data_IF_290535799715
#
_entry.id   IF_290535799715
#
_cell.length_a   1.000
_cell.length_b   1.000
_cell.length_c   1.000
_cell.angle_alpha   90.00
_cell.angle_beta   90.00
_cell.angle_gamma   90.00
#
_symmetry.space_group_name_H-M   'P 1'
#
loop_
_entity.id
_entity.type
_entity.pdbx_description
1 polymer ?
#
# COMPACT_ATOMS: atom_id res chain seq x y z
N UNK A 1 -27.41 37.17 69.65
CA UNK A 1 -26.66 37.62 68.64
C UNK A 1 -26.69 36.52 67.76
N UNK A 2 -27.84 36.77 67.02
CA UNK A 2 -28.13 35.37 66.45
C UNK A 2 -27.36 35.28 64.82
N UNK A 3 -26.21 34.60 64.69
CA UNK A 3 -25.51 34.58 64.01
C UNK A 3 -26.77 33.22 62.58
N UNK A 4 -27.80 33.21 62.21
CA UNK A 4 -28.02 32.98 60.90
C UNK A 4 -27.66 32.87 59.61
N UNK A 5 -26.98 31.34 60.27
CA UNK A 5 -26.02 30.75 58.90
C UNK A 5 -27.29 30.66 58.10
N UNK A 6 -27.47 31.51 57.17
CA UNK A 6 -28.04 31.11 55.47
C UNK A 6 -26.87 30.40 54.76
N UNK A 7 -26.82 29.36 54.68
CA UNK A 7 -26.02 28.50 53.68
C UNK A 7 -27.70 28.23 53.26
N UNK A 8 -28.42 28.67 52.17
CA UNK A 8 -29.22 28.15 51.23
C UNK A 8 -28.82 27.94 49.88
N UNK A 9 -27.91 26.60 49.93
CA UNK A 9 -27.62 26.49 48.78
C UNK A 9 -29.07 27.03 47.92
N UNK A 10 -28.28 27.70 46.63
CA UNK A 10 -29.43 28.28 45.79
C UNK A 10 -30.16 27.36 44.94
N UNK A 11 -30.87 26.70 44.65
CA UNK A 11 -31.43 25.58 43.68
C UNK A 11 -31.07 25.92 42.45
N UNK A 12 -31.31 26.92 41.99
CA UNK A 12 -31.25 27.31 40.51
C UNK A 12 -29.63 26.90 40.53
N UNK A 13 -28.41 27.59 41.17
CA UNK A 13 -27.33 27.63 40.92
C UNK A 13 -27.24 25.70 40.47
N UNK A 14 -27.36 25.30 41.74
CA UNK A 14 -27.41 23.17 42.00
C UNK A 14 -28.00 23.28 40.63
N UNK A 15 -28.95 23.27 40.15
CA UNK A 15 -29.35 22.95 38.73
C UNK A 15 -28.55 23.10 37.69
N UNK A 16 -28.35 24.25 37.39
CA UNK A 16 -27.22 25.05 36.20
C UNK A 16 -25.97 24.33 36.33
N UNK A 17 -25.58 23.86 37.07
CA UNK A 17 -24.12 23.32 37.65
C UNK A 17 -24.47 21.52 37.32
N UNK A 18 -25.57 21.24 37.69
CA UNK A 18 -25.94 19.69 37.41
C UNK A 18 -26.21 19.97 36.03
N UNK A 19 -26.98 20.63 34.98
CA UNK A 19 -26.53 21.31 33.20
C UNK A 19 -25.32 21.13 32.77
N UNK A 20 -24.52 21.84 33.40
CA UNK A 20 -23.12 22.15 32.88
C UNK A 20 -22.53 20.49 32.93
N UNK A 21 -22.30 19.94 34.34
CA UNK A 21 -21.93 18.59 34.11
C UNK A 21 -22.35 17.30 33.02
N UNK A 22 -23.85 17.72 32.84
CA UNK A 22 -24.63 16.53 31.95
C UNK A 22 -23.82 17.11 30.72
N UNK A 23 -23.96 18.75 30.02
CA UNK A 23 -23.29 18.81 29.10
C UNK A 23 -22.03 18.30 28.97
N UNK A 24 -20.95 18.56 29.96
CA UNK A 24 -19.45 18.18 29.76
C UNK A 24 -19.86 16.65 29.71
N UNK A 25 -20.45 15.81 30.25
CA UNK A 25 -20.41 14.34 29.92
C UNK A 25 -20.99 13.98 28.51
N UNK A 26 -22.15 14.66 28.39
CA UNK A 26 -22.17 14.67 26.77
C UNK A 26 -21.52 14.76 25.54
N UNK A 27 -20.70 15.84 26.11
CA UNK A 27 -19.52 16.31 24.83
C UNK A 27 -18.32 15.25 25.02
N UNK A 28 -18.08 14.84 25.96
CA UNK A 28 -16.74 13.84 26.13
C UNK A 28 -17.66 12.15 25.38
N UNK A 29 -18.54 12.06 26.00
CA UNK A 29 -19.21 10.37 25.31
C UNK A 29 -19.50 10.78 23.45
N UNK A 30 -19.59 12.14 23.35
CA UNK A 30 -19.99 12.60 21.56
C UNK A 30 -18.77 12.30 21.32
N UNK A 31 -17.84 12.93 21.54
CA UNK A 31 -15.92 12.91 21.07
C UNK A 31 -15.79 11.62 20.99
N UNK A 32 -15.70 10.47 22.21
CA UNK A 32 -15.45 8.93 22.07
C UNK A 32 -16.69 8.30 20.82
N UNK A 33 -17.50 8.30 21.15
CA UNK A 33 -18.34 7.77 19.78
C UNK A 33 -17.69 7.92 18.81
N UNK A 34 -17.57 9.94 18.22
CA UNK A 34 -17.12 10.29 16.85
C UNK A 34 -15.89 9.53 16.53
N UNK A 35 -14.89 9.49 17.44
CA UNK A 35 -13.51 8.42 17.20
C UNK A 35 -13.81 6.90 16.98
N UNK A 36 -14.45 6.87 17.69
CA UNK A 36 -14.98 4.87 17.04
C UNK A 36 -15.59 4.76 16.26
N UNK A 37 -16.51 5.71 15.66
CA UNK A 37 -17.24 5.44 14.50
C UNK A 37 -15.84 5.55 13.18
N UNK A 38 -15.18 6.97 13.32
CA UNK A 38 -13.75 7.08 12.68
C UNK A 38 -12.96 5.89 12.30
N UNK A 39 -12.59 5.42 13.56
CA UNK A 39 -11.77 4.39 13.07
C UNK A 39 -12.59 2.99 12.43
N UNK A 40 -13.85 2.82 12.60
CA UNK A 40 -14.69 1.95 12.27
C UNK A 40 -14.78 2.34 10.69
N UNK A 41 -15.18 3.07 10.26
CA UNK A 41 -14.59 3.65 8.82
C UNK A 41 -13.78 3.55 7.99
N UNK A 42 -12.33 3.71 8.92
CA UNK A 42 -11.38 3.53 8.65
C UNK A 42 -10.54 1.80 8.47
N UNK A 43 -11.23 1.12 9.36
CA UNK A 43 -11.38 -0.30 8.80
C UNK A 43 -12.06 -0.74 7.60
N UNK A 44 -13.59 -0.24 7.71
CA UNK A 44 -14.40 -0.80 6.56
C UNK A 44 -13.76 -0.41 5.35
N UNK A 45 -12.79 0.89 4.73
CA UNK A 45 -12.59 1.07 3.67
C UNK A 45 -11.91 0.91 3.75
N UNK A 46 -10.62 0.17 4.02
CA UNK A 46 -9.96 -0.86 3.97
C UNK A 46 -9.93 -1.77 3.57
N UNK A 47 -11.26 -2.59 3.84
CA UNK A 47 -11.30 -4.03 3.05
C UNK A 47 -12.07 -3.82 2.23
N UNK A 48 -12.28 -2.52 1.80
CA UNK A 48 -13.31 -2.35 0.34
C UNK A 48 -11.98 -1.89 -0.46
N UNK A 49 -10.88 -1.29 0.09
CA UNK A 49 -9.82 -1.03 -0.79
C UNK A 49 -9.06 -2.61 -1.39
N UNK A 50 -8.83 -3.20 -0.35
CA UNK A 50 -8.37 -4.30 -0.79
C UNK A 50 -9.46 -5.29 -1.94
N UNK A 51 -10.84 -5.24 -1.63
CA UNK A 51 -11.36 -5.62 -2.62
C UNK A 51 -11.49 -5.28 -4.16
N UNK A 52 -11.50 -4.15 -4.00
CA UNK A 52 -11.37 -2.89 -5.04
C UNK A 52 -9.83 -3.07 -5.69
N UNK A 53 -8.78 -3.24 -4.95
CA UNK A 53 -7.69 -3.86 -5.77
C UNK A 53 -8.16 -5.37 -5.97
N UNK A 54 -7.94 -6.37 -5.48
CA UNK A 54 -7.87 -7.71 -6.06
C UNK A 54 -8.85 -7.74 -7.33
N UNK A 55 -10.06 -6.45 -7.40
CA UNK A 55 -10.92 -6.63 -8.48
C UNK A 55 -10.89 -5.56 -9.89
N UNK A 56 -9.38 -4.83 -9.59
CA UNK A 56 -9.20 -3.79 -10.59
C UNK A 56 -8.24 -4.79 -11.25
N UNK A 57 -7.16 -5.47 -10.45
CA UNK A 57 -6.25 -6.10 -11.35
C UNK A 57 -6.61 -7.63 -11.93
N UNK A 58 -6.29 -7.69 -12.50
CA UNK A 58 -6.25 -8.80 -13.60
C UNK A 58 -5.78 -10.01 -12.91
N UNK A 59 -6.30 -11.33 -13.11
CA UNK A 59 -5.62 -12.59 -12.26
C UNK A 59 -3.85 -12.61 -13.14
N UNK A 60 -3.86 -12.34 -14.57
CA UNK A 60 -2.84 -12.75 -14.87
C UNK A 60 -1.79 -11.51 -14.84
N UNK A 61 -2.14 -10.23 -14.02
CA UNK A 61 -1.26 -9.16 -13.59
C UNK A 61 -0.46 -9.87 -12.18
N UNK A 62 -1.32 -10.13 -11.29
CA UNK A 62 -0.62 -11.31 -10.56
C UNK A 62 0.46 -12.63 -10.77
N UNK A 63 -0.06 -13.08 -11.29
CA UNK A 63 0.57 -14.37 -12.40
C UNK A 63 1.92 -14.03 -13.06
N UNK A 64 2.14 -12.75 -14.10
CA UNK A 64 3.10 -12.22 -13.74
C UNK A 64 4.15 -11.36 -12.99
N UNK A 65 3.41 -10.88 -11.46
CA UNK A 65 4.27 -10.57 -11.04
C UNK A 65 4.96 -11.20 -10.24
N UNK A 66 4.32 -12.69 -10.13
CA UNK A 66 5.02 -13.68 -9.17
C UNK A 66 5.96 -14.27 -9.99
N UNK A 67 6.14 -14.74 -11.18
CA UNK A 67 6.88 -14.76 -12.48
C UNK A 67 8.39 -14.05 -12.22
N UNK A 68 8.31 -12.37 -12.23
CA UNK A 68 9.08 -11.58 -12.02
C UNK A 68 9.48 -11.59 -11.05
N UNK A 69 8.94 -11.69 -9.83
CA UNK A 69 9.15 -12.11 -8.65
C UNK A 69 10.23 -13.17 -8.22
N UNK A 70 10.21 -14.11 -8.68
CA UNK A 70 11.29 -15.43 -9.01
C UNK A 70 12.09 -15.25 -9.65
N UNK A 71 12.18 -14.25 -11.02
CA UNK A 71 13.09 -14.07 -11.97
C UNK A 71 13.86 -12.78 -11.25
N UNK A 72 13.35 -11.92 -10.47
CA UNK A 72 14.87 -10.96 -10.13
C UNK A 72 15.34 -10.97 -8.77
N UNK A 73 15.14 -12.36 -8.52
CA UNK A 73 15.64 -13.16 -7.36
C UNK A 73 16.84 -13.11 -7.53
N UNK A 74 18.45 -13.03 -6.59
CA UNK A 74 19.55 -13.56 -6.68
C UNK A 74 19.54 -14.81 -7.10
N UNK A 75 18.85 -15.84 -6.57
CA UNK A 75 19.27 -17.17 -6.48
C UNK A 75 18.44 -17.62 -7.94
N UNK A 76 17.86 -16.61 -8.70
CA UNK A 76 17.67 -16.68 -10.54
C UNK A 76 19.12 -16.14 -11.29
N UNK A 77 19.88 -15.72 -10.50
CA UNK A 77 21.13 -15.22 -11.58
C UNK A 77 20.67 -13.79 -12.02
N UNK A 78 19.95 -13.22 -10.98
CA UNK A 78 19.76 -11.85 -11.59
C UNK A 78 20.81 -11.01 -11.24
N UNK A 79 21.13 -9.85 -11.60
CA UNK A 79 21.90 -8.98 -10.76
C UNK A 79 20.47 -7.64 -10.22
N UNK A 80 21.11 -7.21 -9.28
CA UNK A 80 20.67 -5.88 -8.77
C UNK A 80 19.68 -4.91 -9.86
N UNK A 81 18.60 -4.79 -9.76
CA UNK A 81 17.61 -4.23 -10.14
C UNK A 81 17.10 -4.53 -11.36
N UNK A 82 17.64 -5.17 -11.81
CA UNK A 82 17.26 -6.34 -13.47
C UNK A 82 16.45 -7.60 -12.92
N UNK A 83 16.20 -8.59 -13.71
CA UNK A 83 15.26 -9.85 -13.82
C UNK A 83 15.86 -10.74 -15.06
N UNK A 84 16.26 -11.81 -14.81
CA UNK A 84 16.53 -12.70 -16.03
C UNK A 84 15.03 -13.41 -16.52
N UNK A 85 15.33 -13.30 -18.11
CA UNK A 85 14.98 -13.85 -19.25
C UNK A 85 15.74 -15.33 -19.96
N UNK A 86 15.27 -16.25 -20.06
CA UNK A 86 15.78 -17.25 -20.92
C UNK A 86 15.08 -17.25 -22.15
N UNK A 87 16.00 -17.09 -23.48
CA UNK A 87 15.97 -17.86 -24.77
C UNK A 87 16.40 -19.34 -25.12
N UNK A 88 15.19 -19.78 -25.97
CA UNK A 88 15.25 -21.24 -26.75
C UNK A 88 16.81 -21.96 -26.90
N UNK A 89 17.96 -20.95 -26.89
CA UNK A 89 19.03 -21.41 -26.99
C UNK A 89 20.11 -21.20 -25.33
N UNK A 90 19.38 -21.26 -24.29
CA UNK A 90 20.16 -21.00 -22.89
C UNK A 90 20.51 -19.98 -23.20
N UNK A 91 20.56 -18.80 -23.91
CA UNK A 91 21.25 -17.67 -23.27
C UNK A 91 20.35 -16.65 -22.56
N UNK A 92 20.80 -16.45 -21.49
CA UNK A 92 19.83 -15.42 -20.38
C UNK A 92 20.19 -14.43 -20.73
N UNK A 93 19.14 -13.29 -20.75
CA UNK A 93 19.28 -11.94 -20.88
C UNK A 93 18.78 -11.24 -19.69
N UNK A 94 19.33 -10.63 -19.49
CA UNK A 94 19.06 -9.36 -17.98
C UNK A 94 18.21 -8.13 -18.64
N UNK A 95 16.96 -8.07 -17.83
CA UNK A 95 16.30 -6.97 -18.37
C UNK A 95 16.06 -5.70 -17.59
N UNK A 96 16.60 -4.36 -17.09
CA UNK A 96 16.40 -3.85 -16.07
C UNK A 96 15.22 -3.86 -15.76
N UNK A 97 14.13 -3.53 -14.07
CA UNK A 97 13.43 -3.63 -13.56
C UNK A 97 12.35 -2.34 -14.24
N UNK A 98 13.45 -1.47 -13.85
CA UNK A 98 12.54 0.00 -14.07
C UNK A 98 11.47 -0.12 -15.52
N UNK A 99 11.78 -1.18 -16.83
CA UNK A 99 11.18 -0.87 -17.52
C UNK A 99 9.67 -1.80 -17.13
N UNK A 100 9.51 -2.01 -16.28
CA UNK A 100 8.37 -2.38 -15.86
C UNK A 100 7.48 -1.67 -14.88
N UNK A 101 7.66 -0.51 -15.70
CA UNK A 101 6.56 0.96 -14.60
C UNK A 101 6.71 1.73 -16.31
N UNK A 102 7.28 1.42 -17.20
CA UNK A 102 7.27 2.11 -18.52
C UNK A 102 5.46 2.06 -19.29
N UNK A 103 5.09 3.60 -19.23
CA UNK A 103 3.93 3.63 -20.24
C UNK A 103 3.46 2.78 -21.13
N UNK A 104 2.43 2.67 -21.53
CA UNK A 104 2.11 1.53 -22.23
C UNK A 104 2.04 2.46 -23.78
N UNK A 105 2.77 1.45 -24.62
CA UNK A 105 2.67 2.52 -25.92
C UNK A 105 4.42 3.09 -26.01
N UNK A 106 5.10 2.66 -25.02
CA UNK A 106 6.58 3.25 -24.99
C UNK A 106 7.56 2.13 -25.17
N UNK A 107 7.33 0.93 -25.13
CA UNK A 107 8.35 -0.08 -25.76
C UNK A 107 9.10 -1.19 -24.76
N UNK A 108 8.21 -1.79 -24.40
CA UNK A 108 9.04 -3.60 -24.35
C UNK A 108 8.26 -3.96 -24.85
N UNK A 109 7.36 -4.58 -26.49
CA UNK A 109 7.10 -6.26 -26.53
C UNK A 109 8.44 -6.64 -26.64
N UNK A 110 8.39 -7.56 -25.65
CA UNK A 110 9.72 -8.42 -26.21
C UNK A 110 9.52 -9.24 -27.20
N UNK A 111 9.57 -9.73 -28.64
CA UNK A 111 9.27 -10.12 -29.67
C UNK A 111 9.01 -11.48 -29.69
N UNK A 112 8.20 -12.02 -29.83
CA UNK A 112 7.78 -13.78 -29.35
C UNK A 112 9.30 -14.75 -30.15
N UNK A 113 9.83 -13.81 -30.76
CA UNK A 113 10.59 -14.30 -31.91
C UNK A 113 11.82 -14.63 -30.47
N UNK A 114 12.31 -13.74 -29.78
CA UNK A 114 13.40 -14.15 -28.59
C UNK A 114 13.34 -14.52 -27.66
N UNK A 115 11.66 -14.84 -27.06
CA UNK A 115 11.29 -15.24 -26.03
C UNK A 115 10.52 -16.43 -26.38
N UNK A 116 10.50 -17.51 -26.58
CA UNK A 116 10.00 -18.82 -26.41
C UNK A 116 10.32 -19.65 -24.51
N UNK A 117 9.18 -18.71 -24.21
CA UNK A 117 9.04 -18.76 -22.50
C UNK A 117 7.79 -19.94 -22.75
N UNK A 118 7.74 -20.76 -21.98
CA UNK A 118 6.53 -21.70 -21.93
C UNK A 118 5.33 -20.92 -21.92
N UNK A 119 4.32 -21.53 -22.77
CA UNK A 119 3.18 -21.11 -23.43
C UNK A 119 2.10 -19.82 -22.37
N UNK A 120 2.67 -19.76 -21.16
CA UNK A 120 2.14 -18.78 -20.13
C UNK A 120 2.87 -17.29 -20.21
N UNK A 121 3.40 -17.09 -21.00
CA UNK A 121 4.75 -15.80 -20.81
C UNK A 121 5.01 -15.39 -21.79
N UNK A 122 3.98 -15.94 -23.38
CA UNK A 122 4.33 -15.76 -24.84
C UNK A 122 4.27 -14.34 -25.02
N UNK A 123 2.66 -13.45 -23.94
CA UNK A 123 2.49 -12.19 -23.99
C UNK A 123 2.52 -11.76 -22.41
N UNK A 124 4.44 -11.69 -22.09
CA UNK A 124 4.32 -10.59 -21.14
C UNK A 124 3.79 -9.07 -21.33
N UNK A 125 2.80 -8.70 -20.42
CA UNK A 125 2.50 -7.47 -20.49
C UNK A 125 3.35 -6.74 -19.46
N UNK A 126 4.76 -6.14 -19.81
CA UNK A 126 5.31 -5.31 -19.25
C UNK A 126 4.85 -4.32 -17.86
N UNK A 127 3.62 -3.70 -18.60
CA UNK A 127 2.37 -2.97 -17.94
C UNK A 127 1.77 -3.38 -16.42
N UNK A 128 1.74 -4.78 -16.54
CA UNK A 128 0.96 -5.03 -14.99
C UNK A 128 1.61 -4.96 -13.46
N UNK A 129 2.65 -4.65 -13.56
CA UNK A 129 3.66 -4.34 -12.49
C UNK A 129 3.19 -2.37 -12.02
N UNK A 130 3.16 -2.49 -13.26
CA UNK A 130 3.22 -0.67 -13.77
C UNK A 130 1.18 -0.49 -13.12
N UNK A 131 0.56 -2.06 -13.75
CA UNK A 131 -1.19 -1.42 -13.13
C UNK A 131 -0.92 -1.55 -11.84
N UNK A 132 -0.63 -2.35 -11.21
CA UNK A 132 -0.62 -3.40 -9.67
C UNK A 132 -0.16 -1.95 -8.98
N UNK A 133 0.94 -1.24 -9.40
CA UNK A 133 1.39 0.37 -8.85
C UNK A 133 0.32 1.17 -8.88
N UNK A 134 0.00 1.79 -9.85
CA UNK A 134 -1.02 2.63 -10.16
C UNK A 134 -2.48 2.10 -8.47
N UNK A 135 -2.59 1.33 -8.75
CA UNK A 135 -3.60 0.37 -7.97
C UNK A 135 -3.34 1.15 -6.14
N UNK A 136 -1.95 0.06 -6.03
CA UNK A 136 -1.21 0.63 -4.75
C UNK A 136 -0.95 1.97 -4.88
N UNK A 137 -0.57 3.28 -5.34
CA UNK A 137 -0.51 4.73 -5.70
C UNK A 137 -1.67 5.06 -4.83
N UNK A 138 -2.93 4.78 -5.32
CA UNK A 138 -4.40 5.14 -5.14
C UNK A 138 -4.72 4.82 -3.39
N UNK A 139 -4.28 3.90 -3.07
CA UNK A 139 -4.20 3.11 -2.17
C UNK A 139 -3.87 3.74 -0.75
N UNK A 140 -2.39 4.17 -1.07
CA UNK A 140 -1.43 5.06 -0.52
C UNK A 140 -1.77 6.18 -0.40
N UNK A 141 -2.73 7.32 -1.33
CA UNK A 141 -3.54 8.46 -0.85
C UNK A 141 -3.80 8.13 0.33
N UNK A 142 -5.28 6.93 0.05
CA UNK A 142 -6.24 7.11 1.19
C UNK A 142 -5.51 6.75 2.44
N UNK A 143 -4.36 6.10 2.57
CA UNK A 143 -2.94 5.79 3.77
C UNK A 143 -2.78 7.07 4.45
N UNK A 144 -2.36 8.09 3.46
CA UNK A 144 -1.75 9.13 3.76
C UNK A 144 -2.81 9.97 4.59
N UNK A 145 -3.94 10.18 4.28
CA UNK A 145 -5.22 10.95 4.84
C UNK A 145 -6.06 10.25 5.90
N UNK A 146 -5.38 9.10 6.42
CA UNK A 146 -6.04 8.53 7.37
C UNK A 146 -7.41 7.84 7.07
N UNK A 147 -7.86 7.56 5.58
CA UNK A 147 -9.20 7.10 5.15
C UNK A 147 -9.35 5.37 5.66
N UNK A 148 -8.16 5.02 5.73
CA UNK A 148 -7.69 3.66 5.33
C UNK A 148 -6.52 3.63 6.30
N UNK A 149 -6.34 2.26 6.93
CA UNK A 149 -5.41 1.57 8.22
C UNK A 149 -4.68 1.14 7.65
N UNK A 150 -3.39 1.36 7.37
CA UNK A 150 -2.12 0.33 6.95
C UNK A 150 -1.86 -0.67 7.27
N UNK A 151 -2.15 -1.14 8.75
CA UNK A 151 -2.06 -2.45 8.89
C UNK A 151 -2.83 -3.83 8.00
N UNK A 152 -4.07 -3.13 7.66
CA UNK A 152 -5.11 -4.05 6.79
C UNK A 152 -4.53 -4.30 5.83
N UNK A 153 -4.09 -2.84 4.91
CA UNK A 153 -3.60 -3.20 3.40
C UNK A 153 -2.37 -3.57 3.75
N UNK A 154 -1.33 -3.59 4.36
CA UNK A 154 -0.22 -3.93 4.50
C UNK A 154 -0.41 -5.93 5.09
N UNK A 155 -1.10 -6.03 5.94
CA UNK A 155 -1.47 -7.97 5.78
C UNK A 155 -2.11 -8.50 4.33
N UNK A 156 -2.63 -7.79 3.48
CA UNK A 156 -3.13 -8.43 2.67
C UNK A 156 -2.01 -8.09 1.50
N UNK A 157 -1.44 -7.11 1.23
CA UNK A 157 -0.80 -6.58 -0.27
C UNK A 157 0.55 -6.48 0.16
N UNK A 158 1.21 -6.72 1.66
CA UNK A 158 2.88 -5.90 2.00
C UNK A 158 3.71 -6.62 1.79
N UNK A 159 3.34 -8.20 1.03
CA UNK A 159 4.57 -8.61 -0.01
C UNK A 159 4.47 -7.92 -1.34
N UNK A 160 3.47 -7.84 -2.12
CA UNK A 160 3.68 -7.11 -3.23
C UNK A 160 4.20 -5.21 -2.92
N UNK A 161 3.67 -4.73 -1.88
CA UNK A 161 4.24 -3.48 -1.98
C UNK A 161 5.47 -3.41 -1.63
N UNK A 162 5.81 -4.30 -0.96
CA UNK A 162 7.76 -4.27 -0.50
C UNK A 162 7.96 -4.60 -1.57
N UNK A 163 8.18 -5.71 -2.47
CA UNK A 163 8.72 -6.10 -3.77
C UNK A 163 8.96 -5.41 -4.51
N UNK A 164 7.78 -4.23 -4.81
CA UNK A 164 8.09 -3.31 -5.75
C UNK A 164 8.41 -2.13 -5.68
N UNK A 165 8.51 -1.68 -3.87
CA UNK A 165 9.27 -0.80 -3.90
C UNK A 165 10.65 -1.33 -3.64
N UNK A 166 11.05 -2.22 -3.32
CA UNK A 166 12.54 -2.59 -3.15
C UNK A 166 12.89 -2.41 -4.60
N UNK A 167 12.21 -2.72 -6.02
CA UNK A 167 12.77 -2.73 -7.63
C UNK A 167 12.51 -1.46 -7.48
N UNK A 168 11.86 -0.06 -7.44
CA UNK A 168 12.46 1.24 -7.90
C UNK A 168 13.42 1.88 -6.93
N UNK A 169 13.70 1.22 -5.59
CA UNK A 169 14.44 1.43 -5.01
C UNK A 169 15.99 0.87 -5.39
N UNK A 170 15.58 0.14 -6.10
CA UNK A 170 17.04 -0.55 -6.59
C UNK A 170 17.41 -0.30 -8.12
N UNK A 171 16.76 0.95 -8.53
CA UNK A 171 17.05 1.28 -9.89
C UNK A 171 18.16 2.32 -9.47
N UNK A 172 19.33 2.22 -10.40
CA UNK A 172 20.94 2.53 -10.09
C UNK A 172 20.90 3.84 -10.97
N UNK A 173 20.36 4.20 -12.09
CA UNK A 173 20.23 5.47 -12.59
C UNK A 173 19.22 6.34 -12.17
N UNK A 174 20.04 7.55 -11.67
CA UNK A 174 19.25 8.79 -10.90
C UNK A 174 18.29 9.42 -11.31
N UNK A 175 18.35 9.55 -12.68
CA UNK A 175 17.04 10.20 -13.45
C UNK A 175 16.06 9.18 -13.50
N UNK A 176 16.40 8.04 -14.48
CA UNK A 176 15.11 6.94 -14.15
C UNK A 176 14.41 6.87 -12.93
N UNK A 177 15.42 6.20 -11.65
CA UNK A 177 14.93 6.38 -10.77
C UNK A 177 13.89 7.11 -9.96
N UNK A 178 14.18 8.31 -10.04
CA UNK A 178 13.29 10.01 -9.60
C UNK A 178 12.45 9.94 -10.81
N UNK A 179 12.21 9.66 -11.96
CA UNK A 179 11.05 9.26 -12.46
C UNK A 179 9.96 8.61 -12.46
N UNK A 180 10.64 7.35 -12.61
CA UNK A 180 9.51 6.17 -11.73
C UNK A 180 9.07 6.70 -10.33
N UNK A 181 10.19 6.83 -9.44
CA UNK A 181 9.35 7.55 -8.29
C UNK A 181 8.33 8.91 -8.11
N UNK A 182 8.47 9.23 -9.17
CA UNK A 182 7.23 10.58 -9.71
C UNK A 182 6.39 10.30 -9.93
N UNK A 183 6.35 9.07 -10.56
CA UNK A 183 4.46 8.37 -11.18
C UNK A 183 4.11 7.78 -9.96
N UNK A 184 4.75 7.19 -8.88
CA UNK A 184 3.98 6.66 -7.54
C UNK A 184 4.35 7.52 -6.16
N UNK A 185 3.84 8.91 -6.48
CA UNK A 185 4.27 9.53 -5.19
C UNK A 185 3.51 9.41 -3.74
N UNK A 186 2.63 8.89 -3.92
CA UNK A 186 2.01 8.43 -2.55
C UNK A 186 2.46 7.48 -2.38
N UNK A 187 2.78 6.13 -2.84
CA UNK A 187 3.20 4.83 -2.61
C UNK A 187 5.09 4.90 -2.02
N UNK A 188 5.70 5.66 -2.82
CA UNK A 188 6.43 5.87 -2.10
C UNK A 188 6.72 6.93 -1.08
N UNK A 189 5.89 7.63 -0.70
CA UNK A 189 5.68 8.41 0.70
C UNK A 189 5.68 7.58 1.62
N UNK A 190 4.51 6.69 1.47
CA UNK A 190 3.98 6.07 2.19
C UNK A 190 4.84 4.83 2.96
N UNK A 191 5.90 4.59 1.89
CA UNK A 191 6.73 3.65 2.31
C UNK A 191 7.69 3.83 3.12
N UNK A 192 8.44 5.61 2.59
CA UNK A 192 9.40 6.12 3.34
C UNK A 192 9.07 6.70 4.78
N UNK A 193 7.85 7.07 5.16
CA UNK A 193 7.34 7.77 6.20
C UNK A 193 6.95 6.68 6.92
N UNK A 194 6.76 5.37 6.39
CA UNK A 194 6.07 4.59 7.53
C UNK A 194 6.78 3.32 7.78
N UNK A 195 8.03 3.55 7.17
CA UNK A 195 8.86 2.32 6.82
C UNK A 195 9.60 1.27 8.60
N UNK A 196 9.11 2.19 9.90
CA UNK A 196 9.95 1.91 10.76
C UNK A 196 8.68 1.16 11.98
N UNK A 197 7.33 1.30 11.05
CA UNK A 197 5.73 0.53 11.07
C UNK A 197 6.14 -0.91 10.22
N UNK A 198 5.81 -0.59 8.65
CA UNK A 198 5.76 -1.67 7.83
C UNK A 198 6.92 -2.69 8.56
N UNK A 199 7.98 -2.63 9.10
CA UNK A 199 8.98 -3.86 9.25
C UNK A 199 8.71 -4.37 10.08
N UNK A 200 7.79 -4.14 10.83
CA UNK A 200 6.94 -5.01 12.24
C UNK A 200 5.37 -5.42 11.99
N UNK A 201 5.09 -5.35 10.40
CA UNK A 201 4.01 -5.56 10.50
C UNK A 201 3.84 -7.09 9.91
N UNK A 202 2.89 -8.16 9.84
CA UNK A 202 2.38 -9.38 8.96
C UNK A 202 2.27 -9.29 7.64
N UNK A 203 2.79 -9.46 6.89
CA UNK A 203 2.21 -9.83 5.64
C UNK A 203 1.92 -10.99 5.19
N UNK A 204 0.93 -11.53 4.33
CA UNK A 204 0.20 -12.74 3.51
C UNK A 204 1.30 -12.86 2.66
N UNK A 205 1.84 -14.45 2.66
CA UNK A 205 2.66 -14.38 1.68
C UNK A 205 1.84 -15.04 0.00
N UNK A 206 2.12 -14.12 -0.71
CA UNK A 206 2.27 -14.71 -2.42
C UNK A 206 3.54 -15.64 -3.10
N UNK A 207 4.61 -15.23 -2.70
CA UNK A 207 5.33 -16.04 -3.26
C UNK A 207 6.70 -16.79 -2.15
N UNK A 208 6.71 -17.88 -1.73
CA UNK A 208 7.70 -18.34 -1.14
C UNK A 208 8.96 -18.83 -1.48
N UNK A 209 9.86 -18.39 -0.96
CA UNK A 209 11.61 -17.99 -1.57
C UNK A 209 11.83 -19.19 -0.32
N UNK A 210 12.16 -20.31 -1.09
CA UNK A 210 12.72 -21.62 -0.29
C UNK A 210 14.01 -21.76 -0.18
#
# INVERSE_FOLDING_TARGET
>A
MNICLETGINLSTLLDFVKTFFIIIGGVLAFASYKGQHQQRAIDNSLKSVERFEKSIQKEDLEIWEVICYRAYESGGAEPGHFVIYSKEDESSQIPLYNLFIPEGQGLCIPESKLNLDDQISNLELGSVRRITEQLNLISYEILYGNVELRIIYQELGQIMATIFQWIDEIEDKDTKSSTQSMFPYFIKVYRKRQGIIKNLPSRPYVNFC
#
